data_IF_577980345296
#
_entry.id   IF_577980345296
#
_cell.length_a   1.000
_cell.length_b   1.000
_cell.length_c   1.000
_cell.angle_alpha   90.00
_cell.angle_beta   90.00
_cell.angle_gamma   90.00
#
_symmetry.space_group_name_H-M   'P 1'
#
loop_
_entity.id
_entity.type
_entity.pdbx_description
1 polymer ?
#
# COMPACT_ATOMS: atom_id res chain seq x y z
N UNK A 1 29.92 8.39 -7.99
CA UNK A 1 30.67 7.44 -6.83
C UNK A 1 29.56 6.25 -7.09
N UNK A 2 28.22 6.05 -6.95
CA UNK A 2 27.24 4.60 -7.55
C UNK A 2 27.69 3.96 -9.10
N UNK A 3 27.70 5.05 -9.78
CA UNK A 3 28.07 4.39 -10.89
C UNK A 3 29.45 3.70 -11.01
N UNK A 4 30.29 4.10 -10.90
CA UNK A 4 31.59 3.45 -10.68
C UNK A 4 31.62 2.09 -9.90
N UNK A 5 30.71 1.88 -8.85
CA UNK A 5 30.10 0.43 -8.46
C UNK A 5 29.54 -0.52 -9.22
N UNK A 6 29.36 -0.01 -10.36
CA UNK A 6 27.98 -0.72 -11.36
C UNK A 6 26.78 -1.04 -10.68
N UNK A 7 26.18 0.08 -9.89
CA UNK A 7 25.03 -0.33 -9.20
C UNK A 7 24.03 -0.38 -10.06
N UNK A 8 23.94 0.59 -10.98
CA UNK A 8 23.05 0.55 -12.29
C UNK A 8 22.90 -0.56 -12.90
N UNK A 9 23.48 -1.31 -13.19
CA UNK A 9 23.92 -2.60 -14.39
C UNK A 9 23.56 -3.85 -13.40
N UNK A 10 23.75 -3.95 -11.71
CA UNK A 10 23.27 -4.84 -11.29
C UNK A 10 21.95 -4.76 -10.49
N UNK A 11 21.60 -3.68 -10.77
CA UNK A 11 19.80 -3.01 -10.11
C UNK A 11 19.74 -3.71 -11.32
N UNK A 12 19.63 -3.39 -12.33
CA UNK A 12 19.24 -3.60 -13.91
C UNK A 12 19.57 -4.99 -14.30
N UNK A 13 20.62 -5.61 -13.99
CA UNK A 13 20.51 -7.27 -13.97
C UNK A 13 19.93 -7.92 -13.13
N UNK A 14 19.26 -7.68 -11.64
CA UNK A 14 18.55 -8.25 -10.74
C UNK A 14 17.29 -8.11 -11.61
N UNK A 15 16.63 -7.00 -11.69
CA UNK A 15 15.45 -6.48 -12.70
C UNK A 15 15.04 -7.03 -13.70
N UNK A 16 16.51 -7.17 -14.98
CA UNK A 16 16.19 -8.18 -16.11
C UNK A 16 15.96 -9.52 -15.94
N UNK A 17 16.07 -9.97 -14.83
CA UNK A 17 16.11 -11.76 -14.37
C UNK A 17 14.61 -11.87 -13.32
N UNK A 18 14.21 -10.86 -13.01
CA UNK A 18 12.79 -10.94 -12.24
C UNK A 18 11.69 -11.01 -13.24
N UNK A 19 12.67 -9.74 -14.68
CA UNK A 19 11.42 -9.80 -15.87
C UNK A 19 11.26 -11.18 -16.71
N UNK A 20 12.01 -11.64 -16.87
CA UNK A 20 12.34 -13.06 -16.94
C UNK A 20 11.05 -13.72 -17.16
N UNK A 21 11.03 -13.91 -15.33
CA UNK A 21 10.19 -14.47 -14.67
C UNK A 21 8.70 -14.19 -15.04
N UNK A 22 8.06 -14.37 -15.89
CA UNK A 22 6.35 -13.91 -15.77
C UNK A 22 5.40 -13.33 -14.70
N UNK A 23 6.19 -14.57 -13.48
CA UNK A 23 5.13 -14.47 -12.35
C UNK A 23 5.63 -13.16 -11.32
N UNK A 24 7.35 -13.17 -11.43
CA UNK A 24 7.59 -12.43 -10.67
C UNK A 24 7.29 -11.16 -11.10
N UNK A 25 7.40 -10.35 -12.42
CA UNK A 25 7.03 -9.26 -13.17
C UNK A 25 5.56 -8.98 -12.75
N UNK A 26 4.53 -9.70 -12.14
CA UNK A 26 3.03 -9.70 -11.85
C UNK A 26 2.80 -9.84 -10.40
N UNK A 27 4.13 -9.85 -9.38
CA UNK A 27 4.30 -9.37 -8.22
C UNK A 27 4.83 -7.61 -8.01
N UNK A 28 5.57 -7.25 -9.39
CA UNK A 28 5.85 -5.73 -9.12
C UNK A 28 4.84 -5.04 -8.44
N UNK A 29 3.52 -4.40 -8.80
CA UNK A 29 2.91 -3.56 -7.86
C UNK A 29 2.50 -3.89 -6.43
N UNK A 30 2.59 -4.94 -6.21
CA UNK A 30 2.69 -5.33 -4.71
C UNK A 30 3.77 -5.12 -3.70
N UNK A 31 4.91 -4.89 -4.30
CA UNK A 31 6.01 -4.36 -4.22
C UNK A 31 6.09 -3.52 -4.14
N UNK A 32 6.01 -2.53 -5.23
CA UNK A 32 6.04 -1.06 -5.71
C UNK A 32 4.90 -0.23 -4.57
N UNK A 33 4.03 -0.94 -4.06
CA UNK A 33 3.22 -0.73 -2.79
C UNK A 33 3.45 -0.75 -1.38
N UNK A 34 3.99 -1.85 -1.52
CA UNK A 34 5.07 -1.79 -0.15
C UNK A 34 5.89 -0.77 0.48
N UNK A 35 6.91 -0.49 -0.42
CA UNK A 35 7.74 0.40 -0.83
C UNK A 35 7.30 1.88 -0.63
N UNK A 36 5.82 2.02 -1.32
CA UNK A 36 5.07 3.45 -1.17
C UNK A 36 5.20 3.17 0.51
N UNK A 37 4.60 2.76 1.00
CA UNK A 37 3.84 2.86 2.15
C UNK A 37 5.54 3.02 2.87
N UNK A 38 6.42 2.33 3.27
CA UNK A 38 7.37 2.65 4.00
C UNK A 38 8.21 3.87 3.60
N UNK A 39 8.43 4.06 2.72
CA UNK A 39 9.09 5.53 1.99
C UNK A 39 7.86 6.46 2.50
N UNK A 40 6.83 7.11 2.35
CA UNK A 40 6.10 7.62 2.73
C UNK A 40 5.76 7.93 3.89
N UNK A 41 5.89 6.53 4.97
CA UNK A 41 5.57 6.31 6.14
C UNK A 41 6.80 7.75 7.01
N UNK A 42 8.43 6.82 6.16
CA UNK A 42 9.39 7.82 6.47
C UNK A 42 9.33 9.01 6.36
N UNK A 43 9.26 9.77 4.94
CA UNK A 43 9.06 11.00 4.82
C UNK A 43 7.95 11.77 5.30
N UNK A 44 6.89 11.35 5.78
CA UNK A 44 5.54 12.14 6.31
C UNK A 44 4.99 12.70 4.72
N UNK A 45 5.74 12.43 3.67
CA UNK A 45 4.61 12.49 2.46
C UNK A 45 4.94 11.88 1.51
N UNK A 46 3.08 11.81 0.80
CA UNK A 46 2.94 11.34 -0.48
C UNK A 46 3.52 11.81 -1.56
N UNK A 47 3.48 13.11 -2.22
CA UNK A 47 3.86 13.92 -3.02
C UNK A 47 5.16 13.80 -3.57
N UNK A 48 6.35 13.55 -2.24
CA UNK A 48 7.63 12.95 -2.58
C UNK A 48 7.86 11.84 -2.91
N UNK A 49 7.13 11.12 -2.38
CA UNK A 49 7.21 9.50 -2.88
C UNK A 49 6.86 9.46 -4.04
N UNK A 50 5.74 10.05 -4.85
CA UNK A 50 5.25 10.13 -6.06
C UNK A 50 6.61 10.55 -6.79
N UNK A 51 6.94 11.67 -7.20
CA UNK A 51 8.14 11.83 -7.31
C UNK A 51 8.97 11.18 -7.42
N UNK A 52 9.51 10.22 -6.52
CA UNK A 52 10.58 9.31 -6.61
C UNK A 52 10.12 8.13 -7.03
N UNK A 53 8.71 7.41 -6.75
CA UNK A 53 8.95 5.71 -7.42
C UNK A 53 8.12 6.05 -8.37
N UNK A 54 7.56 6.91 -8.92
CA UNK A 54 6.89 6.67 -10.59
C UNK A 54 7.88 6.85 -11.56
N UNK A 55 9.02 8.00 -11.67
CA UNK A 55 9.78 7.88 -12.70
C UNK A 55 10.53 6.22 -12.97
N UNK A 56 10.41 5.84 -11.28
CA UNK A 56 11.40 4.65 -11.51
C UNK A 56 10.16 3.60 -12.25
N UNK A 57 8.96 3.44 -11.83
CA UNK A 57 8.06 2.34 -12.50
C UNK A 57 7.69 2.91 -13.37
N UNK A 58 7.78 4.06 -14.28
CA UNK A 58 7.90 4.39 -15.40
C UNK A 58 9.30 3.51 -16.27
N UNK A 59 10.76 3.85 -15.94
CA UNK A 59 11.74 3.53 -16.44
C UNK A 59 11.90 2.03 -16.21
N UNK A 60 11.29 1.13 -15.35
CA UNK A 60 10.90 -0.35 -15.79
C UNK A 60 10.16 -0.82 -16.47
N UNK A 61 9.18 -0.19 -16.72
CA UNK A 61 8.42 -0.92 -17.82
C UNK A 61 8.47 -0.51 -19.39
N UNK A 62 9.82 0.22 -19.64
CA UNK A 62 10.38 1.35 -20.92
C UNK A 62 9.16 2.02 -21.11
N UNK A 63 8.23 3.13 -20.64
CA UNK A 63 7.65 4.02 -20.78
C UNK A 63 6.48 3.56 -21.97
N UNK A 64 6.22 2.41 -21.87
CA UNK A 64 5.14 1.64 -22.40
C UNK A 64 3.79 2.19 -21.99
N UNK A 65 3.06 3.29 -22.11
CA UNK A 65 1.37 3.13 -22.11
C UNK A 65 0.36 2.61 -22.25
N UNK A 66 0.58 1.52 -23.11
CA UNK A 66 -0.02 0.17 -23.48
C UNK A 66 -0.04 -0.98 -22.47
N UNK A 67 1.04 -0.90 -21.45
CA UNK A 67 1.32 -1.96 -20.53
C UNK A 67 0.85 -1.66 -19.33
N UNK A 68 -0.52 -2.54 -19.36
CA UNK A 68 -1.60 -2.77 -18.38
C UNK A 68 -0.91 -2.89 -16.88
N UNK A 69 0.46 -3.53 -16.55
CA UNK A 69 1.04 -4.04 -15.59
C UNK A 69 1.70 -2.65 -15.13
N UNK A 70 2.16 -1.68 -16.18
CA UNK A 70 2.99 0.01 -15.47
C UNK A 70 1.57 0.04 -14.96
N UNK A 71 0.23 0.37 -15.52
CA UNK A 71 -0.66 1.46 -15.02
C UNK A 71 -0.93 0.75 -13.64
N UNK A 72 -0.96 -0.71 -13.51
CA UNK A 72 -1.12 -1.09 -12.11
C UNK A 72 -0.23 -0.46 -11.30
N UNK A 73 1.14 -0.52 -11.50
CA UNK A 73 2.33 -0.48 -10.85
C UNK A 73 2.48 0.91 -10.60
N UNK A 74 2.26 2.10 -11.06
CA UNK A 74 1.95 3.34 -11.01
C UNK A 74 0.44 3.72 -9.82
N UNK A 75 -0.38 2.83 -9.90
CA UNK A 75 -1.66 3.14 -9.51
C UNK A 75 -1.47 2.18 -7.57
N UNK A 76 -0.36 1.46 -7.84
CA UNK A 76 -0.25 0.96 -6.80
C UNK A 76 0.98 1.58 -5.54
N UNK A 77 1.82 2.71 -6.41
CA UNK A 77 2.66 3.35 -6.08
C UNK A 77 1.70 4.98 -5.31
N UNK A 78 1.17 5.13 -5.89
CA UNK A 78 0.03 6.36 -5.63
C UNK A 78 -0.67 5.43 -4.33
N UNK A 79 -1.71 4.34 -4.39
CA UNK A 79 -2.34 3.76 -3.02
C UNK A 79 -1.32 3.74 -1.94
N UNK A 80 0.00 3.46 -2.02
CA UNK A 80 1.38 2.85 -0.94
C UNK A 80 1.81 4.29 -0.44
N UNK A 81 2.09 5.40 -1.37
CA UNK A 81 2.58 6.57 -1.02
C UNK A 81 1.32 7.32 0.34
N UNK A 82 0.24 7.74 -0.44
CA UNK A 82 -1.13 8.13 0.57
C UNK A 82 -1.18 7.09 1.26
N UNK A 83 -1.48 5.75 1.66
CA UNK A 83 -1.40 4.90 2.97
C UNK A 83 -0.21 5.13 3.55
N UNK A 84 0.95 5.93 3.37
CA UNK A 84 1.95 5.80 4.66
C UNK A 84 1.72 7.22 4.95
N UNK A 85 1.59 7.93 4.21
CA UNK A 85 1.52 9.34 4.95
C UNK A 85 0.44 9.36 6.07
N UNK A 86 -0.45 8.89 5.30
CA UNK A 86 -1.63 8.90 6.23
C UNK A 86 -1.32 8.21 7.86
N UNK A 87 -0.67 7.14 7.63
CA UNK A 87 -0.04 6.87 9.09
C UNK A 87 1.23 7.54 9.93
N UNK A 88 1.86 8.60 9.18
CA UNK A 88 3.15 9.08 9.48
C UNK A 88 2.88 10.16 10.64
N UNK A 89 3.66 9.68 11.43
CA UNK A 89 4.04 10.76 12.70
C UNK A 89 4.29 11.78 12.18
N UNK A 90 4.79 12.02 11.40
CA UNK A 90 5.77 13.13 10.86
C UNK A 90 5.36 13.96 10.05
N UNK A 91 3.97 13.42 8.92
CA UNK A 91 3.43 14.17 7.95
C UNK A 91 2.54 15.14 8.57
N UNK A 92 2.44 16.17 7.75
CA UNK A 92 2.10 18.04 7.89
C UNK A 92 0.81 17.61 8.14
N UNK A 93 0.39 16.60 7.40
CA UNK A 93 -1.55 16.08 7.08
C UNK A 93 -1.43 16.00 8.48
N UNK A 94 -1.45 15.02 8.69
CA UNK A 94 -1.57 14.56 10.60
C UNK A 94 -1.32 15.13 11.32
N UNK A 95 -0.06 15.57 10.99
CA UNK A 95 -0.28 17.07 12.63
C UNK A 95 -1.40 17.78 12.55
N UNK A 96 -1.49 18.49 10.99
CA UNK A 96 -2.90 19.20 11.08
C UNK A 96 -4.21 18.83 11.59
N UNK A 97 -4.49 17.67 11.20
CA UNK A 97 -5.45 16.91 11.35
C UNK A 97 -5.34 16.58 13.07
N UNK A 98 -5.03 16.20 13.50
CA UNK A 98 -4.67 15.89 15.08
C UNK A 98 -5.12 17.52 15.95
N UNK A 99 -4.29 18.38 15.46
CA UNK A 99 -4.11 19.77 15.95
C UNK A 99 -5.79 20.41 15.56
N UNK A 100 -6.17 20.20 14.42
CA UNK A 100 -7.73 20.45 14.08
C UNK A 100 -8.87 19.69 14.88
N UNK A 101 -8.32 18.39 15.40
CA UNK A 101 -9.41 17.73 16.52
C UNK A 101 -9.16 17.98 17.73
N UNK A 102 -8.11 18.96 18.20
CA UNK A 102 -7.97 19.32 20.04
C UNK A 102 -7.23 17.96 20.84
N UNK A 103 -6.51 16.83 19.85
CA UNK A 103 -6.22 15.73 20.47
C UNK A 103 -4.55 15.43 20.31
N UNK A 104 -4.28 14.74 21.32
CA UNK A 104 -2.82 14.49 21.20
C UNK A 104 -2.14 13.73 19.87
N UNK A 105 -1.12 14.23 19.80
CA UNK A 105 -0.71 13.76 18.40
C UNK A 105 -0.17 12.57 18.29
N UNK A 106 0.53 11.51 19.04
CA UNK A 106 0.64 10.42 18.81
C UNK A 106 -0.85 9.65 19.53
N UNK A 107 -1.43 10.15 19.94
CA UNK A 107 -3.30 9.41 20.49
C UNK A 107 -3.51 9.15 18.72
N UNK A 108 -3.61 10.35 17.69
CA UNK A 108 -4.54 10.14 16.75
C UNK A 108 -3.54 9.42 16.04
N UNK A 109 -2.28 9.17 15.86
CA UNK A 109 -1.83 8.29 14.97
C UNK A 109 -2.08 6.74 15.66
N UNK A 110 -1.99 6.83 16.80
CA UNK A 110 -2.42 5.11 17.24
C UNK A 110 -3.51 4.54 17.32
N UNK A 111 -4.35 5.54 17.18
CA UNK A 111 -5.72 4.87 17.04
C UNK A 111 -5.93 4.27 15.56
N UNK A 112 -5.34 5.53 14.25
CA UNK A 112 -5.53 5.19 12.98
C UNK A 112 -4.91 4.06 12.34
N UNK A 113 -3.56 3.90 13.08
CA UNK A 113 -2.74 2.34 12.80
C UNK A 113 -3.64 1.04 12.34
N UNK A 114 -4.25 0.68 13.57
CA UNK A 114 -5.01 -0.68 13.06
C UNK A 114 -6.16 -0.06 11.99
N UNK A 115 -6.86 0.56 11.71
CA UNK A 115 -7.42 0.74 10.34
C UNK A 115 -6.66 0.92 9.18
N UNK A 116 -5.62 1.34 9.15
CA UNK A 116 -4.60 1.55 7.82
C UNK A 116 -3.69 0.25 7.81
N UNK A 117 -3.63 -0.63 8.73
CA UNK A 117 -3.04 -1.73 8.52
C UNK A 117 -4.24 -3.07 7.75
N UNK A 118 -5.35 -2.35 8.08
CA UNK A 118 -6.31 -3.36 7.70
C UNK A 118 -6.51 -3.08 6.41
N UNK A 119 -6.97 -1.63 5.61
CA UNK A 119 -6.94 -0.88 4.18
C UNK A 119 -5.45 -1.59 3.75
N UNK A 120 -4.49 -1.97 4.49
CA UNK A 120 -3.43 -2.19 3.34
C UNK A 120 -3.20 -3.47 3.10
N UNK A 121 -3.51 -4.00 4.04
CA UNK A 121 -3.44 -5.73 3.62
C UNK A 121 -4.41 -5.91 2.89
N UNK A 122 -5.72 -5.76 2.74
CA UNK A 122 -6.98 -5.65 1.55
C UNK A 122 -6.19 -4.88 0.27
N UNK A 123 -5.58 -3.73 0.41
CA UNK A 123 -5.14 -3.52 -1.08
C UNK A 123 -3.82 -4.40 -1.15
N UNK A 124 -2.71 -4.73 -0.47
CA UNK A 124 -2.07 -5.55 -0.85
C UNK A 124 -2.10 -7.07 -1.60
N UNK A 125 -3.08 -7.32 -0.94
CA UNK A 125 -4.18 -8.92 -1.97
C UNK A 125 -4.34 -8.51 -3.21
N UNK A 126 -5.19 -7.63 -3.26
CA UNK A 126 -5.42 -6.86 -4.50
C UNK A 126 -4.86 -6.42 -5.45
N UNK A 127 -3.42 -5.93 -5.11
CA UNK A 127 -2.97 -5.87 -6.18
C UNK A 127 -2.02 -6.85 -6.41
N UNK A 128 -1.56 -7.98 -5.64
CA UNK A 128 -0.84 -9.05 -6.12
C UNK A 128 -2.18 -9.67 -6.88
N UNK A 129 -3.45 -9.86 -6.91
CA UNK A 129 -4.22 -10.72 -7.83
C UNK A 129 -4.16 -9.44 -9.12
N UNK A 130 -4.07 -8.09 -8.86
CA UNK A 130 -4.03 -7.18 -10.28
C UNK A 130 -3.05 -7.41 -11.33
N UNK A 131 -2.10 -7.75 -10.35
CA UNK A 131 -0.87 -7.96 -11.51
C UNK A 131 -1.13 -9.00 -12.24
N UNK A 132 -1.41 -10.25 -11.77
CA UNK A 132 -2.06 -11.56 -12.68
C UNK A 132 -3.51 -11.48 -13.35
N UNK A 133 -4.20 -10.80 -13.08
CA UNK A 133 -5.59 -11.09 -13.79
C UNK A 133 -5.46 -9.90 -14.58
N UNK A 134 -4.89 -8.50 -15.04
CA UNK A 134 -4.33 -7.30 -15.59
C UNK A 134 -6.01 -6.38 -16.08
N UNK A 135 -7.09 -7.35 -15.67
CA UNK A 135 -8.67 -6.84 -16.33
C UNK A 135 -9.09 -5.63 -15.04
N UNK A 136 -9.04 -4.08 -15.11
CA UNK A 136 -9.93 -3.13 -14.40
C UNK A 136 -10.77 -3.28 -13.70
N UNK A 137 -12.16 -3.74 -14.47
CA UNK A 137 -13.41 -4.36 -14.03
C UNK A 137 -13.19 -5.33 -13.02
N UNK A 138 -12.70 -6.60 -13.33
CA UNK A 138 -12.78 -7.72 -12.62
C UNK A 138 -11.61 -7.39 -11.30
N UNK A 139 -10.99 -7.04 -11.30
CA UNK A 139 -9.84 -6.57 -9.87
C UNK A 139 -10.90 -5.23 -9.29
N UNK A 140 -11.53 -4.35 -9.89
CA UNK A 140 -11.97 -3.55 -9.30
C UNK A 140 -13.35 -4.32 -7.84
N UNK A 141 -14.12 -5.09 -8.82
CA UNK A 141 -15.16 -5.94 -8.28
C UNK A 141 -14.86 -6.92 -7.16
N UNK A 142 -13.31 -7.39 -7.38
CA UNK A 142 -13.19 -8.81 -6.38
C UNK A 142 -12.36 -7.81 -5.43
N UNK A 143 -11.80 -6.38 -5.14
CA UNK A 143 -11.09 -5.57 -4.51
C UNK A 143 -12.40 -5.48 -3.58
N UNK A 144 -13.49 -4.77 -4.01
CA UNK A 144 -14.70 -4.33 -3.43
C UNK A 144 -15.41 -5.83 -2.87
N UNK A 145 -15.50 -6.80 -3.09
CA UNK A 145 -15.76 -7.49 -2.27
C UNK A 145 -15.10 -8.44 -1.18
N UNK A 146 -13.45 -7.96 -1.40
CA UNK A 146 -12.60 -8.17 -0.55
C UNK A 146 -13.08 -7.56 0.83
N UNK A 147 -12.78 -6.00 0.63
CA UNK A 147 -12.87 -5.10 1.39
C UNK A 147 -14.48 -5.47 2.28
N UNK A 148 -15.45 -5.84 1.79
CA UNK A 148 -16.58 -5.73 2.13
C UNK A 148 -16.66 -7.24 3.21
N UNK A 149 -16.06 -8.04 2.82
CA UNK A 149 -16.01 -9.22 3.36
C UNK A 149 -15.19 -9.44 4.71
N UNK A 150 -14.01 -8.09 4.63
CA UNK A 150 -13.11 -8.14 5.92
C UNK A 150 -14.00 -7.22 6.90
N UNK A 151 -14.48 -6.28 6.57
CA UNK A 151 -15.41 -5.20 7.29
C UNK A 151 -16.48 -6.59 8.10
N UNK A 152 -17.17 -6.91 7.37
CA UNK A 152 -18.37 -8.22 7.89
C UNK A 152 -17.70 -9.12 9.02
N UNK A 153 -16.31 -9.62 8.45
CA UNK A 153 -15.53 -10.49 9.48
C UNK A 153 -14.89 -9.91 10.69
N UNK A 154 -14.71 -8.61 10.52
CA UNK A 154 -14.18 -7.93 11.64
C UNK A 154 -15.69 -7.19 12.86
N UNK A 155 -16.60 -7.65 11.86
CA UNK A 155 -17.75 -6.97 12.63
C UNK A 155 -18.42 -7.50 13.66
N UNK A 156 -18.29 -9.22 13.00
CA UNK A 156 -18.65 -10.52 14.05
C UNK A 156 -17.58 -10.73 14.89
N UNK A 157 -16.12 -10.88 14.61
CA UNK A 157 -15.55 -11.01 15.92
C UNK A 157 -15.83 -10.13 16.97
N UNK A 158 -15.92 -8.48 16.80
CA UNK A 158 -16.26 -7.55 17.00
C UNK A 158 -17.43 -7.84 18.20
N UNK A 159 -18.40 -8.15 17.93
CA UNK A 159 -19.86 -8.54 18.40
C UNK A 159 -19.75 -9.81 19.33
N UNK A 160 -18.82 -10.73 18.90
CA UNK A 160 -18.40 -11.64 19.71
C UNK A 160 -17.94 -11.93 21.09
N UNK A 161 -16.76 -11.08 20.62
CA UNK A 161 -16.33 -10.65 21.72
C UNK A 161 -17.00 -9.65 22.98
N UNK A 162 -17.62 -8.93 22.42
CA UNK A 162 -18.45 -7.87 23.49
C UNK A 162 -19.47 -8.89 23.58
N UNK A 163 -20.26 -9.86 23.67
CA UNK A 163 -20.95 -10.90 23.91
C UNK A 163 -20.30 -11.70 25.09
N UNK A 164 -19.37 -12.11 24.88
CA UNK A 164 -18.43 -12.99 25.99
C UNK A 164 -18.03 -11.69 26.92
N UNK A 165 -17.43 -10.79 26.82
CA UNK A 165 -17.67 -10.04 27.82
C UNK A 165 -18.78 -9.72 28.97
N UNK A 166 -19.95 -9.60 28.11
CA UNK A 166 -21.38 -8.69 28.65
C UNK A 166 -21.28 -10.44 29.70
N UNK A 167 -21.46 -11.99 29.15
CA UNK A 167 -21.25 -12.82 29.71
C UNK A 167 -20.76 -13.22 31.29
N UNK A 168 -19.40 -12.84 30.97
CA UNK A 168 -18.61 -12.78 31.80
C UNK A 168 -18.58 -11.69 33.00
N UNK A 169 -18.98 -10.93 32.95
CA UNK A 169 -19.60 -9.86 33.85
C UNK A 169 -20.79 -10.08 34.67
N UNK A 170 -21.82 -11.35 34.19
CA UNK A 170 -22.82 -11.29 34.57
C UNK A 170 -22.96 -12.98 35.31
N UNK A 171 -21.60 -13.32 35.54
CA UNK A 171 -21.12 -15.18 36.40
C UNK A 171 -20.18 -14.09 37.09
#
# INVERSE_FOLDING_TARGET
MTDSLGASEYVGGVVARIAANGAVMSLIPALVFLVGIFLAFATGTSWGTFGILIPIVVNLFGGDVNNELMIIAISACMAGAVCGDHCSPISDTTIMASAGAGCEHIRHVSTQLPYVITVATVSLVSYIIAGFVRNWAICLLIAVVLMILTLVVIKKVTVGKRNEASESLAS
#
